data_IF_377702182566
#
_entry.id   IF_377702182566
#
_cell.length_a   1.000
_cell.length_b   1.000
_cell.length_c   1.000
_cell.angle_alpha   90.00
_cell.angle_beta   90.00
_cell.angle_gamma   90.00
#
_symmetry.space_group_name_H-M   'P 1'
#
loop_
_entity.id
_entity.type
_entity.pdbx_description
1 polymer ?
#
# COMPACT_ATOMS: atom_id res chain seq x y z
N UNK A 1 -6.16 8.78 10.26
CA UNK A 1 -5.68 6.92 10.43
C UNK A 1 -7.53 7.12 9.36
N UNK A 2 -7.06 6.97 8.00
CA UNK A 2 -7.97 6.80 6.90
C UNK A 2 -8.10 5.38 6.83
N UNK A 3 -9.25 4.08 6.81
CA UNK A 3 -9.41 3.09 6.31
C UNK A 3 -9.62 3.09 5.13
N UNK A 4 -8.61 2.04 4.37
CA UNK A 4 -8.75 1.76 2.93
C UNK A 4 -9.48 0.71 2.51
N UNK A 5 -10.80 0.51 3.10
CA UNK A 5 -11.56 -0.96 2.80
C UNK A 5 -13.01 -0.35 2.46
N UNK A 6 -12.69 -0.07 1.04
CA UNK A 6 -14.41 -1.02 0.05
C UNK A 6 -13.99 -0.90 -1.00
N UNK A 7 -12.97 -0.28 -1.67
CA UNK A 7 -12.91 -0.21 -3.50
C UNK A 7 -11.35 0.20 -3.77
N UNK A 8 -10.94 -1.56 -3.85
CA UNK A 8 -9.13 -1.62 -4.33
C UNK A 8 -9.08 -1.25 -5.66
N UNK A 9 -8.92 -0.37 -6.24
CA UNK A 9 -8.84 0.18 -7.64
C UNK A 9 -7.65 -0.93 -8.37
N UNK A 10 -7.97 -1.49 -9.58
CA UNK A 10 -7.17 -2.28 -10.93
C UNK A 10 -5.46 -1.83 -10.27
N UNK A 11 -5.11 -0.71 -10.10
CA UNK A 11 -3.65 0.11 -9.84
C UNK A 11 -3.04 -0.22 -8.79
N UNK A 12 -4.05 -0.45 -7.82
CA UNK A 12 -3.77 -0.19 -6.39
C UNK A 12 -3.69 -2.11 -5.61
N UNK A 13 -3.95 -2.54 -6.26
CA UNK A 13 -3.45 -4.14 -6.04
C UNK A 13 -2.01 -4.39 -5.55
N UNK A 14 -1.01 -4.35 -6.24
CA UNK A 14 0.24 -4.49 -6.16
C UNK A 14 1.14 -3.94 -5.09
N UNK A 15 0.39 -2.67 -4.72
CA UNK A 15 0.24 -2.15 -2.96
C UNK A 15 0.02 -2.78 -1.87
N UNK A 16 -1.27 -2.97 -1.99
CA UNK A 16 -2.21 -4.19 -0.77
C UNK A 16 -1.28 -5.13 -0.73
N UNK A 17 -0.54 -5.99 -2.26
CA UNK A 17 0.03 -6.93 -1.60
C UNK A 17 1.36 -7.06 -0.85
N UNK A 18 1.98 -5.46 -0.98
CA UNK A 18 3.37 -5.19 -0.19
C UNK A 18 2.95 -5.06 1.01
N UNK A 19 1.60 -3.92 1.56
CA UNK A 19 1.23 -3.67 2.54
C UNK A 19 0.37 -5.01 3.88
N UNK A 20 0.00 -5.97 2.74
CA UNK A 20 -0.25 -7.28 3.80
C UNK A 20 1.40 -8.02 3.58
N UNK A 21 2.18 -7.89 2.63
CA UNK A 21 3.22 -8.93 3.01
C UNK A 21 4.11 -8.01 4.26
N UNK A 22 4.14 -6.47 4.80
CA UNK A 22 4.72 -5.84 5.45
C UNK A 22 3.81 -6.21 6.91
N UNK A 23 2.52 -5.98 7.06
CA UNK A 23 1.50 -6.73 8.19
C UNK A 23 1.98 -8.34 8.76
N UNK A 24 1.94 -9.09 7.94
CA UNK A 24 2.79 -10.69 7.61
C UNK A 24 4.12 -10.54 8.72
N UNK A 25 5.43 -10.04 7.71
CA UNK A 25 6.53 -9.79 8.67
C UNK A 25 6.43 -8.59 10.25
N UNK A 26 5.41 -8.07 10.22
CA UNK A 26 5.36 -7.26 11.49
C UNK A 26 5.00 -8.40 12.34
N UNK A 27 3.64 -9.13 12.16
CA UNK A 27 2.96 -9.85 13.38
C UNK A 27 4.13 -11.30 13.12
N UNK A 28 4.87 -11.74 12.14
CA UNK A 28 5.67 -12.96 12.54
C UNK A 28 7.10 -12.09 13.33
N UNK A 29 7.63 -11.02 12.89
CA UNK A 29 8.85 -10.18 13.71
C UNK A 29 8.09 -10.43 15.59
N UNK A 30 6.65 -10.23 15.66
CA UNK A 30 6.53 -10.25 16.93
C UNK A 30 5.83 -11.48 17.82
N UNK A 31 5.92 -12.36 16.74
CA UNK A 31 5.32 -13.59 17.38
C UNK A 31 6.40 -14.55 17.66
N UNK A 32 7.90 -14.51 16.54
CA UNK A 32 8.94 -14.97 16.88
C UNK A 32 10.31 -14.51 17.58
N UNK A 33 10.40 -13.32 17.61
CA UNK A 33 11.17 -12.39 18.20
C UNK A 33 12.05 -12.23 17.01
N UNK A 34 11.75 -12.74 15.84
CA UNK A 34 13.37 -12.50 14.96
C UNK A 34 12.95 -11.16 14.35
N UNK A 35 14.31 -10.17 13.88
CA UNK A 35 14.60 -8.84 13.62
C UNK A 35 14.02 -8.93 12.43
N UNK A 36 13.22 -8.21 11.50
CA UNK A 36 12.83 -8.13 10.07
C UNK A 36 12.79 -6.80 9.78
N UNK A 37 13.26 -6.09 10.66
CA UNK A 37 13.04 -4.50 10.12
C UNK A 37 14.15 -3.73 8.88
N UNK A 38 15.44 -4.49 8.64
CA UNK A 38 15.71 -4.14 7.43
C UNK A 38 14.75 -4.47 6.28
N UNK A 39 14.24 -5.83 6.35
CA UNK A 39 13.53 -6.38 4.94
C UNK A 39 11.65 -5.34 4.82
N UNK A 40 11.75 -5.25 6.29
CA UNK A 40 10.34 -4.18 6.11
C UNK A 40 10.52 -2.91 5.60
N UNK A 41 11.71 -2.53 6.06
CA UNK A 41 12.15 -1.15 6.03
C UNK A 41 12.46 -0.68 4.22
N UNK A 42 12.82 -1.76 3.90
CA UNK A 42 13.07 -2.44 2.09
C UNK A 42 11.40 -2.66 1.52
N UNK A 43 10.58 -3.13 2.18
CA UNK A 43 9.31 -3.47 1.49
C UNK A 43 8.18 -2.00 1.48
N UNK A 44 9.05 -1.19 2.34
CA UNK A 44 8.29 -0.09 2.65
C UNK A 44 8.62 1.60 2.09
N UNK A 45 9.98 0.75 1.73
CA UNK A 45 10.59 1.81 0.17
C UNK A 45 9.94 1.40 -0.67
N UNK A 46 10.01 0.34 -1.03
CA UNK A 46 9.36 -0.25 -2.66
C UNK A 46 7.81 0.23 -2.54
N UNK A 47 7.22 0.15 -1.77
CA UNK A 47 5.69 0.61 -1.49
C UNK A 47 5.41 2.28 -1.67
N UNK A 48 6.50 3.00 -1.34
CA UNK A 48 6.51 4.23 -1.35
C UNK A 48 7.05 4.91 -2.87
N UNK A 49 7.81 4.44 -2.94
CA UNK A 49 8.22 4.49 -4.53
C UNK A 49 7.15 3.74 -5.72
N UNK A 50 6.72 2.67 -5.36
CA UNK A 50 5.04 1.98 -6.49
C UNK A 50 4.09 3.53 -5.92
N UNK A 51 3.81 3.82 -4.82
CA UNK A 51 2.79 5.05 -4.77
C UNK A 51 3.14 5.66 -5.44
N UNK A 52 4.12 6.55 -5.62
CA UNK A 52 4.55 7.66 -6.04
C UNK A 52 4.79 7.55 -7.87
N UNK A 53 4.73 6.37 -8.01
CA UNK A 53 4.97 5.32 -9.58
C UNK A 53 3.49 5.52 -10.11
N UNK A 54 2.72 4.92 -9.38
CA UNK A 54 1.17 5.06 -9.46
C UNK A 54 0.39 6.31 -9.69
N UNK A 55 0.94 6.99 -8.71
CA UNK A 55 0.19 7.84 -8.77
C UNK A 55 0.65 9.41 -9.93
N UNK A 56 1.95 9.24 -9.79
CA UNK A 56 2.36 10.00 -11.00
C UNK A 56 2.09 9.21 -12.49
N UNK A 57 1.36 8.17 -13.07
CA UNK A 57 1.21 7.33 -13.66
C UNK A 57 -0.76 7.30 -13.97
N UNK A 58 -0.85 7.96 -13.22
CA UNK A 58 -2.95 8.03 -13.50
C UNK A 58 -2.79 8.50 -14.25
N UNK A 59 -4.06 7.44 -14.86
CA UNK A 59 -4.45 7.64 -16.41
C UNK A 59 -5.61 8.58 -15.55
N UNK A 60 -6.26 10.01 -16.78
CA UNK A 60 -7.15 10.83 -16.67
C UNK A 60 -8.52 9.67 -15.71
N UNK A 61 -8.83 8.59 -16.19
CA UNK A 61 -9.85 8.19 -15.93
C UNK A 61 -9.60 7.54 -14.21
N UNK A 62 -8.53 7.14 -14.04
CA UNK A 62 -7.96 6.52 -12.87
C UNK A 62 -7.82 7.56 -11.52
N UNK A 63 -7.58 9.09 -12.02
CA UNK A 63 -7.82 10.14 -11.70
C UNK A 63 -9.17 10.53 -11.22
N UNK A 64 -10.35 10.05 -12.08
CA UNK A 64 -11.85 10.35 -11.66
C UNK A 64 -12.29 9.40 -10.86
N UNK A 65 -11.43 8.43 -10.48
CA UNK A 65 -12.09 6.83 -9.59
C UNK A 65 -11.45 7.50 -8.75
N UNK A 66 -9.82 7.93 -8.26
CA UNK A 66 -9.68 8.29 -7.08
C UNK A 66 -10.58 9.89 -6.35
N UNK A 67 -10.73 10.31 -7.31
CA UNK A 67 -11.65 12.05 -6.87
C UNK A 67 -13.23 11.61 -6.67
N UNK A 68 -13.94 10.16 -6.99
CA UNK A 68 -14.94 9.52 -6.71
C UNK A 68 -15.05 8.91 -5.40
N UNK A 69 -13.76 8.43 -4.95
CA UNK A 69 -13.92 7.56 -3.78
C UNK A 69 -14.23 8.35 -3.02
N UNK A 70 -15.38 7.74 -2.05
CA UNK A 70 -16.57 8.52 -0.98
C UNK A 70 -15.65 8.92 0.54
N UNK A 71 -14.31 8.83 0.30
CA UNK A 71 -13.60 9.14 1.39
C UNK A 71 -12.34 10.47 1.36
N UNK A 72 -12.79 10.85 0.14
CA UNK A 72 -12.20 12.48 0.15
C UNK A 72 -12.24 13.38 1.10
N UNK A 73 -11.42 13.89 1.92
CA UNK A 73 -12.25 15.24 2.73
C UNK A 73 -12.94 15.92 1.70
#
# INVERSE_FOLDING_TARGET
>A
MVQRVTYSLDFEKPMLELEHKIEELKGLANKEGLDFNEEISRLQSRLKKLEEETLAHLTPWQKVQLARHPNRP
#
